data_IF_757521435287
#
_entry.id   IF_757521435287
#
_cell.length_a   1.000
_cell.length_b   1.000
_cell.length_c   1.000
_cell.angle_alpha   90.00
_cell.angle_beta   90.00
_cell.angle_gamma   90.00
#
_symmetry.space_group_name_H-M   'P 1'
#
loop_
_entity.id
_entity.type
_entity.pdbx_description
1 polymer ?
#
# COMPACT_ATOMS: atom_id res chain seq x y z
N UNK A 1 6.54 -35.87 -40.45
CA UNK A 1 8.07 -35.43 -40.24
C UNK A 1 7.63 -34.15 -38.93
N UNK A 2 7.67 -34.80 -37.86
CA UNK A 2 7.87 -33.68 -36.67
C UNK A 2 9.25 -33.03 -36.91
N UNK A 3 9.67 -31.81 -37.32
CA UNK A 3 10.95 -31.13 -37.39
C UNK A 3 11.28 -30.72 -36.06
N UNK A 4 12.41 -30.83 -35.80
CA UNK A 4 13.39 -30.59 -34.75
C UNK A 4 13.00 -29.66 -33.92
N UNK A 5 12.54 -29.01 -32.72
CA UNK A 5 12.20 -27.80 -32.04
C UNK A 5 13.81 -27.80 -31.23
N UNK A 6 14.53 -27.16 -32.18
CA UNK A 6 16.21 -27.03 -31.37
C UNK A 6 15.83 -25.61 -30.34
N UNK A 7 16.66 -25.83 -29.17
CA UNK A 7 16.09 -25.51 -27.63
C UNK A 7 15.67 -24.03 -27.64
N UNK A 8 14.80 -24.02 -27.06
CA UNK A 8 14.80 -22.53 -26.59
C UNK A 8 16.35 -22.33 -25.22
N UNK A 9 16.45 -20.86 -25.74
CA UNK A 9 17.46 -20.63 -24.56
C UNK A 9 17.38 -20.63 -23.00
N UNK A 10 17.71 -20.73 -22.10
CA UNK A 10 17.73 -20.55 -20.85
C UNK A 10 17.32 -18.81 -20.50
N UNK A 11 16.20 -18.51 -19.84
CA UNK A 11 15.46 -16.99 -19.89
C UNK A 11 16.69 -16.83 -18.29
N UNK A 12 17.26 -15.23 -18.53
CA UNK A 12 17.64 -14.69 -17.33
C UNK A 12 16.89 -14.67 -16.20
N UNK A 13 17.32 -15.20 -15.12
CA UNK A 13 16.49 -15.12 -14.05
C UNK A 13 16.40 -13.88 -13.17
N UNK A 14 15.25 -13.28 -12.65
CA UNK A 14 14.95 -11.82 -12.00
C UNK A 14 15.92 -11.73 -10.71
N UNK A 15 16.71 -10.60 -10.82
CA UNK A 15 17.41 -9.92 -9.85
C UNK A 15 16.94 -10.20 -8.66
N UNK A 16 17.79 -10.84 -7.26
CA UNK A 16 16.59 -10.91 -6.30
C UNK A 16 17.01 -9.56 -5.85
N UNK A 17 15.66 -9.10 -5.03
CA UNK A 17 15.72 -8.15 -3.55
C UNK A 17 15.22 -6.83 -4.58
N UNK A 18 13.86 -6.31 -4.04
CA UNK A 18 13.21 -5.17 -3.90
C UNK A 18 14.04 -4.08 -2.56
N UNK A 19 14.70 -3.29 -3.04
CA UNK A 19 15.23 -2.83 -1.42
C UNK A 19 14.35 -2.50 -0.51
N UNK A 20 14.37 -2.77 0.42
CA UNK A 20 13.18 -1.51 1.72
C UNK A 20 12.83 -0.41 1.29
N UNK A 21 12.00 0.07 1.60
CA UNK A 21 10.87 1.65 1.18
C UNK A 21 11.11 2.41 1.79
N UNK A 22 12.21 2.89 2.07
CA UNK A 22 13.15 3.91 2.85
C UNK A 22 11.97 5.06 3.03
N UNK A 23 10.96 4.91 2.36
CA UNK A 23 9.94 6.35 2.25
C UNK A 23 8.88 6.09 3.64
N UNK A 24 8.98 4.52 3.82
CA UNK A 24 8.37 4.28 5.16
C UNK A 24 9.20 4.69 6.29
N UNK A 25 9.92 4.30 6.64
CA UNK A 25 11.29 4.89 7.82
C UNK A 25 11.47 5.90 7.95
N UNK A 26 11.87 6.83 7.00
CA UNK A 26 11.42 8.20 7.13
C UNK A 26 10.09 8.49 7.74
N UNK A 27 8.82 8.32 7.54
CA UNK A 27 7.74 8.84 7.53
C UNK A 27 7.03 7.87 9.17
N UNK A 28 7.76 7.01 9.55
CA UNK A 28 7.77 6.18 10.92
C UNK A 28 8.80 7.26 11.68
N UNK A 29 10.31 7.67 11.37
CA UNK A 29 10.54 8.58 12.31
C UNK A 29 10.02 10.09 12.31
N UNK A 30 9.06 10.28 10.86
CA UNK A 30 8.43 11.76 11.48
C UNK A 30 7.71 11.85 12.58
N UNK A 31 6.69 10.65 12.32
CA UNK A 31 5.63 10.40 13.19
C UNK A 31 6.00 10.24 14.80
N UNK A 32 6.91 9.44 14.75
CA UNK A 32 7.62 9.32 16.34
C UNK A 32 8.14 10.22 16.56
N UNK A 33 8.82 11.37 15.82
CA UNK A 33 9.05 12.89 16.72
C UNK A 33 8.02 14.05 16.68
N UNK A 34 6.94 13.19 16.40
CA UNK A 34 5.72 14.50 16.46
C UNK A 34 4.36 13.91 17.77
N UNK A 35 4.52 12.85 17.81
CA UNK A 35 3.51 11.93 18.34
C UNK A 35 3.00 12.45 19.59
N UNK A 36 3.90 13.58 20.39
CA UNK A 36 3.50 13.65 21.82
C UNK A 36 2.82 15.68 21.94
N UNK A 37 3.19 15.66 20.35
CA UNK A 37 1.82 16.88 20.05
C UNK A 37 0.60 16.64 19.54
N UNK A 38 0.26 15.49 18.82
CA UNK A 38 -0.94 14.96 18.30
C UNK A 38 -1.70 14.58 19.62
N UNK A 39 -3.08 14.67 18.69
CA UNK A 39 -4.66 14.95 20.06
C UNK A 39 -4.25 13.36 21.11
N UNK A 40 -4.77 13.43 22.20
CA UNK A 40 -4.41 12.01 22.58
C UNK A 40 -5.27 10.66 21.55
N UNK A 41 -6.61 11.32 21.09
CA UNK A 41 -7.28 9.61 20.04
C UNK A 41 -6.21 9.50 19.22
N UNK A 42 -5.47 10.26 18.15
CA UNK A 42 -4.77 10.41 17.36
C UNK A 42 -3.09 9.69 17.82
N UNK A 43 -2.76 9.86 18.99
CA UNK A 43 -1.59 9.16 19.78
C UNK A 43 -2.21 7.70 19.66
N UNK A 44 -3.41 7.28 20.19
CA UNK A 44 -3.20 5.65 21.02
C UNK A 44 -3.46 5.18 19.30
N UNK A 45 -4.57 5.35 18.55
CA UNK A 45 -4.56 4.57 17.07
C UNK A 45 -3.11 4.66 16.57
N UNK A 46 -2.20 5.55 16.46
CA UNK A 46 -0.89 5.21 16.09
C UNK A 46 -0.01 4.14 16.59
N UNK A 47 -0.10 4.47 17.94
CA UNK A 47 0.58 3.61 18.32
C UNK A 47 -0.10 1.82 18.47
N UNK A 48 -1.13 1.96 18.55
CA UNK A 48 -1.89 0.77 17.63
C UNK A 48 -1.42 0.14 16.32
N UNK A 49 -1.34 1.21 15.33
CA UNK A 49 -1.18 0.85 13.88
C UNK A 49 0.63 0.25 14.02
N UNK A 50 1.73 1.27 15.05
CA UNK A 50 2.71 0.98 14.36
C UNK A 50 2.64 -0.36 14.91
N UNK A 51 2.60 -1.35 16.00
CA UNK A 51 2.43 -2.62 16.72
C UNK A 51 2.53 -3.48 15.89
N UNK A 52 1.20 -2.86 15.09
CA UNK A 52 0.42 -4.00 13.87
C UNK A 52 0.97 -4.21 12.80
N UNK A 53 2.40 -3.10 12.08
CA UNK A 53 3.19 -3.20 11.21
C UNK A 53 4.59 -4.15 11.20
N UNK A 54 4.58 -5.61 12.41
CA UNK A 54 5.53 -6.15 12.39
C UNK A 54 5.07 -7.56 11.66
N UNK A 55 3.67 -7.71 11.74
CA UNK A 55 2.99 -9.06 10.79
C UNK A 55 3.31 -8.83 9.40
N UNK A 56 3.85 -9.75 8.84
CA UNK A 56 3.57 -9.12 7.16
C UNK A 56 2.21 -9.77 6.67
N UNK A 57 1.69 -8.76 6.34
CA UNK A 57 0.29 -9.42 5.40
C UNK A 57 -0.12 -10.29 4.61
N UNK A 58 0.35 -11.64 5.15
CA UNK A 58 0.65 -12.83 4.35
C UNK A 58 -0.80 -13.31 4.20
N UNK A 59 -1.25 -13.30 3.09
CA UNK A 59 -2.32 -13.95 2.44
C UNK A 59 -3.74 -13.50 2.64
N UNK A 60 -4.13 -12.60 2.01
CA UNK A 60 -5.42 -12.72 1.15
C UNK A 60 -5.37 -12.15 -0.43
N UNK A 61 -5.46 -12.76 -1.11
CA UNK A 61 -4.91 -12.49 -2.66
C UNK A 61 -5.86 -11.32 -3.51
N UNK A 62 -5.32 -10.71 -4.92
CA UNK A 62 -6.03 -10.09 -5.64
C UNK A 62 -6.27 -8.45 -4.94
N UNK A 63 -5.48 -7.97 -4.90
CA UNK A 63 -5.08 -6.54 -6.60
C UNK A 63 -3.95 -5.99 -5.85
N UNK A 64 -3.01 -5.55 -6.82
CA UNK A 64 -2.14 -4.23 -6.71
C UNK A 64 -3.26 -3.26 -6.70
N UNK A 65 -3.76 -2.53 -5.20
CA UNK A 65 -4.26 -1.36 -5.39
C UNK A 65 -3.63 -0.42 -4.25
N UNK A 66 -2.74 -0.04 -4.28
CA UNK A 66 -2.01 1.40 -3.47
C UNK A 66 -2.39 2.67 -4.10
N UNK A 67 -3.39 2.30 -5.16
CA UNK A 67 -4.70 3.44 -5.92
C UNK A 67 -5.27 3.54 -4.58
N UNK A 68 -5.46 4.36 -3.23
CA UNK A 68 -6.58 5.00 -2.55
C UNK A 68 -7.68 5.78 -3.82
N UNK A 69 -8.33 5.03 -4.08
CA UNK A 69 -9.93 5.07 -4.44
C UNK A 69 -10.44 6.88 -3.85
N UNK A 70 -9.67 7.52 -4.31
CA UNK A 70 -10.42 9.03 -4.07
C UNK A 70 -12.28 8.71 -4.50
N UNK A 71 -12.65 8.99 -3.36
CA UNK A 71 -13.86 8.89 -3.55
C UNK A 71 -14.13 10.44 -4.63
N UNK A 72 -14.79 9.99 -5.78
CA UNK A 72 -15.16 11.53 -6.50
C UNK A 72 -16.36 11.59 -5.56
N UNK A 73 -16.71 12.71 -5.41
CA UNK A 73 -18.16 13.08 -4.98
C UNK A 73 -18.97 13.47 -6.00
N UNK A 74 -19.30 11.84 -6.60
CA UNK A 74 -20.41 12.93 -7.37
C UNK A 74 -21.59 13.27 -6.72
N UNK A 75 -21.60 14.15 -6.88
CA UNK A 75 -22.60 15.69 -6.77
C UNK A 75 -23.95 15.41 -7.52
N UNK A 76 -24.61 14.27 -7.12
CA UNK A 76 -25.76 13.85 -7.11
C UNK A 76 -26.51 14.29 -5.63
N UNK A 77 -26.36 15.51 -5.13
CA UNK A 77 -27.23 16.15 -4.08
C UNK A 77 -28.00 16.99 -3.84
N UNK A 78 -27.84 17.98 -5.40
CA UNK A 78 -27.96 19.77 -5.23
C UNK A 78 -29.46 19.39 -6.28
N UNK A 79 -30.83 18.44 -6.22
CA UNK A 79 -31.65 18.45 -7.10
C UNK A 79 -33.02 18.86 -5.97
N UNK A 80 -32.93 18.64 -4.84
CA UNK A 80 -34.16 18.27 -3.89
C UNK A 80 -34.07 19.80 -3.14
N UNK A 81 -34.03 21.47 -3.79
CA UNK A 81 -34.99 22.40 -3.14
C UNK A 81 -36.06 23.00 -3.45
N UNK A 82 -37.15 22.91 -2.85
CA UNK A 82 -38.95 23.08 -3.05
C UNK A 82 -38.86 24.40 -3.95
N UNK A 83 -39.38 24.49 -5.01
CA UNK A 83 -39.73 25.86 -5.44
C UNK A 83 -40.62 26.62 -4.61
#
# INVERSE_FOLDING_TARGET
>A
GVDDIEGIVPQMQATPGMPERQAVARRQERVRSILHTLPPAAQSAILESLDHTGAPQTSRGYADDDTQIIPAYTGEGYEQAPK
#
